data_IF_893432667382
#
_entry.id   IF_893432667382
#
_cell.length_a   1.000
_cell.length_b   1.000
_cell.length_c   1.000
_cell.angle_alpha   90.00
_cell.angle_beta   90.00
_cell.angle_gamma   90.00
#
_symmetry.space_group_name_H-M   'P 1'
#
loop_
_entity.id
_entity.type
_entity.pdbx_description
1 polymer ?
2 non-polymer ?
3 non-polymer ?
4 water ?
#
# COMPACT_ATOMS: atom_id res chain seq x y z
N UNK A 1 2.25 -21.65 -0.01
CA UNK A 1 3.61 -21.14 0.02
C UNK A 1 3.70 -19.64 -0.22
N UNK A 2 4.43 -18.94 0.66
CA UNK A 2 4.58 -17.49 0.51
C UNK A 2 5.10 -17.09 -0.86
N UNK A 3 4.66 -15.92 -1.31
CA UNK A 3 5.30 -15.23 -2.41
C UNK A 3 6.63 -14.66 -1.94
N UNK A 4 7.45 -14.27 -2.90
CA UNK A 4 8.76 -13.70 -2.62
C UNK A 4 8.63 -12.19 -2.50
N UNK A 5 9.15 -11.64 -1.41
CA UNK A 5 9.20 -10.21 -1.18
C UNK A 5 10.64 -9.74 -1.38
N UNK A 6 10.85 -8.59 -2.07
CA UNK A 6 9.85 -7.68 -2.64
C UNK A 6 9.12 -8.30 -3.83
N UNK A 7 7.83 -8.02 -3.94
CA UNK A 7 6.98 -8.64 -4.94
C UNK A 7 6.42 -7.57 -5.85
N UNK A 8 6.38 -7.86 -7.14
CA UNK A 8 5.87 -6.92 -8.14
C UNK A 8 4.59 -7.48 -8.74
N UNK A 9 3.50 -6.74 -8.58
CA UNK A 9 2.22 -7.12 -9.17
C UNK A 9 1.89 -6.17 -10.31
N UNK A 10 1.98 -6.61 -11.56
CA UNK A 10 1.57 -5.76 -12.69
C UNK A 10 0.11 -5.38 -12.55
N UNK A 11 -0.21 -4.13 -12.91
CA UNK A 11 -1.58 -3.61 -12.91
C UNK A 11 -1.89 -3.25 -14.35
N UNK A 12 -2.37 -4.20 -15.16
CA UNK A 12 -2.44 -3.98 -16.61
C UNK A 12 -3.33 -2.80 -16.96
N UNK A 13 -2.73 -1.82 -17.64
CA UNK A 13 -3.47 -0.62 -17.97
C UNK A 13 -3.70 0.30 -16.80
N UNK A 14 -2.93 0.14 -15.71
CA UNK A 14 -3.04 1.02 -14.57
C UNK A 14 -4.26 0.74 -13.71
N UNK A 15 -4.57 1.70 -12.84
CA UNK A 15 -5.69 1.58 -11.94
C UNK A 15 -6.84 2.43 -12.46
N UNK A 16 -8.01 2.26 -11.86
CA UNK A 16 -9.24 2.88 -12.32
C UNK A 16 -10.22 2.74 -11.17
N UNK A 17 -11.15 3.68 -10.98
CA UNK A 17 -12.13 3.51 -9.91
C UNK A 17 -12.85 2.18 -10.08
N UNK A 18 -13.22 1.60 -8.93
CA UNK A 18 -13.84 0.29 -8.72
C UNK A 18 -12.84 -0.85 -8.85
N UNK A 19 -11.55 -0.55 -8.90
CA UNK A 19 -10.53 -1.60 -8.89
C UNK A 19 -10.12 -1.84 -7.45
N UNK A 20 -10.17 -3.11 -7.02
CA UNK A 20 -9.90 -3.51 -5.64
C UNK A 20 -8.68 -4.41 -5.60
N UNK A 21 -7.66 -3.99 -4.86
CA UNK A 21 -6.42 -4.74 -4.73
C UNK A 21 -6.38 -5.31 -3.32
N UNK A 22 -6.09 -6.60 -3.21
CA UNK A 22 -6.16 -7.31 -1.93
C UNK A 22 -4.83 -7.98 -1.69
N UNK A 23 -4.22 -7.67 -0.55
CA UNK A 23 -2.92 -8.17 -0.16
C UNK A 23 -3.13 -8.95 1.13
N UNK A 24 -2.78 -10.23 1.11
CA UNK A 24 -2.86 -11.10 2.28
C UNK A 24 -1.46 -11.49 2.70
N UNK A 25 -1.19 -11.40 4.00
CA UNK A 25 0.10 -11.81 4.50
C UNK A 25 0.07 -11.90 6.01
N UNK A 26 1.26 -12.12 6.57
CA UNK A 26 1.46 -12.15 8.01
C UNK A 26 2.67 -11.29 8.34
N UNK A 27 2.54 -10.44 9.35
CA UNK A 27 3.66 -9.61 9.76
C UNK A 27 4.69 -10.49 10.45
N UNK A 28 5.95 -10.32 10.09
CA UNK A 28 7.01 -11.05 10.75
C UNK A 28 7.09 -10.61 12.22
N UNK A 29 7.67 -11.43 13.09
CA UNK A 29 7.91 -10.97 14.46
C UNK A 29 8.99 -9.90 14.47
N UNK A 30 8.85 -8.94 15.38
CA UNK A 30 9.79 -7.82 15.47
C UNK A 30 9.89 -7.07 14.14
N UNK A 31 8.78 -6.95 13.42
CA UNK A 31 8.82 -6.24 12.15
C UNK A 31 9.18 -4.77 12.35
N UNK A 32 9.86 -4.21 11.35
CA UNK A 32 10.20 -2.79 11.35
C UNK A 32 9.40 -1.97 10.35
N UNK A 33 9.05 -2.53 9.19
CA UNK A 33 8.33 -1.77 8.17
C UNK A 33 7.54 -2.69 7.24
N UNK A 34 6.54 -2.08 6.60
CA UNK A 34 5.81 -2.63 5.46
C UNK A 34 5.71 -1.50 4.44
N UNK A 35 5.74 -1.84 3.15
CA UNK A 35 5.54 -0.81 2.13
C UNK A 35 4.73 -1.34 0.96
N UNK A 36 3.69 -0.60 0.58
CA UNK A 36 3.03 -0.74 -0.72
C UNK A 36 3.40 0.46 -1.57
N UNK A 37 3.82 0.20 -2.81
CA UNK A 37 4.25 1.26 -3.72
C UNK A 37 3.51 1.11 -5.04
N UNK A 38 2.44 1.89 -5.21
CA UNK A 38 1.75 1.98 -6.50
C UNK A 38 2.57 2.91 -7.40
N UNK A 39 3.18 2.36 -8.44
CA UNK A 39 4.19 3.08 -9.22
C UNK A 39 3.67 3.43 -10.60
N UNK A 40 4.00 4.64 -11.04
CA UNK A 40 3.84 5.08 -12.42
C UNK A 40 5.26 5.23 -12.95
N UNK A 41 5.77 4.20 -13.62
CA UNK A 41 7.17 4.24 -14.01
C UNK A 41 8.04 4.37 -12.77
N UNK A 42 8.98 5.32 -12.79
CA UNK A 42 9.81 5.58 -11.61
C UNK A 42 9.07 6.33 -10.53
N UNK A 43 7.95 6.97 -10.84
CA UNK A 43 7.23 7.72 -9.83
C UNK A 43 6.43 6.76 -8.96
N UNK A 44 6.25 7.12 -7.68
CA UNK A 44 5.39 6.35 -6.78
C UNK A 44 4.15 7.20 -6.55
N UNK A 45 3.04 6.76 -7.14
CA UNK A 45 1.80 7.51 -7.05
C UNK A 45 1.25 7.47 -5.64
N UNK A 46 1.34 6.31 -5.00
CA UNK A 46 0.78 6.09 -3.67
C UNK A 46 1.73 5.15 -2.95
N UNK A 47 2.38 5.69 -1.93
CA UNK A 47 3.31 4.99 -1.05
C UNK A 47 2.60 4.82 0.29
N UNK A 48 2.42 3.57 0.73
CA UNK A 48 1.72 3.22 1.97
C UNK A 48 2.72 2.47 2.85
N UNK A 49 3.16 3.10 3.95
CA UNK A 49 4.38 2.69 4.64
C UNK A 49 4.16 2.59 6.15
N UNK A 50 3.58 1.48 6.63
CA UNK A 50 3.54 1.26 8.09
C UNK A 50 4.94 1.18 8.67
N UNK A 51 5.17 1.96 9.72
CA UNK A 51 6.45 1.98 10.43
C UNK A 51 6.20 1.55 11.86
N UNK A 52 6.81 0.44 12.27
CA UNK A 52 6.54 -0.19 13.55
C UNK A 52 7.32 0.44 14.70
N UNK A 53 8.41 1.14 14.41
CA UNK A 53 9.21 1.74 15.48
C UNK A 53 9.87 3.00 14.92
N UNK A 54 9.11 4.09 14.87
CA UNK A 54 9.66 5.41 14.58
C UNK A 54 9.64 6.18 15.89
N UNK A 55 10.82 6.34 16.50
CA UNK A 55 10.92 6.97 17.82
C UNK A 55 9.99 6.28 18.81
N UNK A 56 9.94 4.95 18.73
CA UNK A 56 9.14 4.08 19.61
C UNK A 56 7.65 4.28 19.43
N UNK A 57 7.24 4.77 18.27
CA UNK A 57 5.83 4.93 17.95
C UNK A 57 5.54 4.18 16.66
N UNK A 58 4.28 3.78 16.49
CA UNK A 58 3.83 3.06 15.32
C UNK A 58 3.00 4.02 14.49
N UNK A 59 3.39 4.21 13.23
CA UNK A 59 2.72 5.20 12.38
C UNK A 59 2.74 4.70 10.94
N UNK A 60 1.67 5.03 10.21
CA UNK A 60 1.60 4.75 8.79
C UNK A 60 1.88 6.05 8.04
N UNK A 61 2.94 6.04 7.24
CA UNK A 61 3.33 7.19 6.44
C UNK A 61 2.88 6.95 5.01
N UNK A 62 2.13 7.90 4.45
CA UNK A 62 1.75 7.85 3.04
C UNK A 62 2.35 9.05 2.31
N UNK A 63 2.71 8.85 1.05
CA UNK A 63 3.35 9.92 0.30
C UNK A 63 3.37 9.55 -1.18
N UNK A 64 3.90 10.46 -1.97
CA UNK A 64 4.04 10.35 -3.42
C UNK A 64 5.45 10.77 -3.77
N UNK A 65 6.04 10.08 -4.75
CA UNK A 65 7.39 10.39 -5.22
C UNK A 65 7.32 10.78 -6.69
N UNK A 66 7.74 12.00 -7.00
CA UNK A 66 7.75 12.52 -8.37
C UNK A 66 9.15 12.96 -8.75
N UNK A 67 9.63 12.47 -9.90
CA UNK A 67 10.99 12.77 -10.35
C UNK A 67 11.99 12.60 -9.20
N UNK A 68 11.85 11.49 -8.48
CA UNK A 68 12.73 11.07 -7.39
C UNK A 68 12.64 11.92 -6.12
N UNK A 69 11.66 12.82 -6.00
CA UNK A 69 11.48 13.63 -4.81
C UNK A 69 10.20 13.23 -4.09
N UNK A 70 10.32 12.92 -2.80
CA UNK A 70 9.16 12.65 -1.96
C UNK A 70 8.43 13.95 -1.63
N UNK A 71 7.11 13.89 -1.63
CA UNK A 71 6.28 15.04 -1.34
C UNK A 71 6.01 15.21 0.14
N UNK A 72 4.94 15.92 0.43
CA UNK A 72 4.52 16.14 1.81
C UNK A 72 3.79 14.91 2.33
N UNK A 73 4.22 14.41 3.49
CA UNK A 73 3.71 13.15 4.00
C UNK A 73 2.32 13.32 4.58
N UNK A 74 1.53 12.26 4.52
CA UNK A 74 0.25 12.19 5.20
C UNK A 74 0.36 11.07 6.22
N UNK A 75 0.09 11.39 7.48
CA UNK A 75 0.35 10.46 8.57
C UNK A 75 -0.93 10.15 9.34
N UNK A 76 -1.10 8.86 9.64
CA UNK A 76 -2.27 8.32 10.32
C UNK A 76 -1.79 7.48 11.50
N UNK A 77 -2.24 7.85 12.71
CA UNK A 77 -1.79 7.19 13.93
C UNK A 77 -2.60 5.95 14.29
N UNK A 78 -3.77 5.72 13.68
CA UNK A 78 -4.38 4.40 13.79
C UNK A 78 -3.47 3.40 13.09
N UNK A 79 -3.17 2.29 13.77
CA UNK A 79 -2.14 1.36 13.31
C UNK A 79 -2.62 -0.05 13.60
N UNK A 80 -3.35 -0.66 12.65
CA UNK A 80 -3.98 -1.97 12.93
C UNK A 80 -3.05 -3.17 12.79
N UNK A 81 -1.83 -3.01 12.31
CA UNK A 81 -0.94 -4.15 12.15
C UNK A 81 -0.29 -4.50 13.48
N UNK A 82 -0.01 -5.79 13.66
CA UNK A 82 0.68 -6.28 14.85
C UNK A 82 1.71 -7.30 14.41
N UNK A 83 2.92 -7.21 14.97
CA UNK A 83 3.96 -8.17 14.63
C UNK A 83 3.45 -9.58 14.91
N UNK A 84 3.78 -10.51 14.01
CA UNK A 84 3.38 -11.89 14.15
C UNK A 84 2.00 -12.23 13.60
N UNK A 85 1.17 -11.22 13.23
CA UNK A 85 -0.25 -11.53 13.03
C UNK A 85 -0.65 -11.42 11.57
N UNK A 86 -1.55 -12.27 11.08
CA UNK A 86 -1.98 -12.16 9.68
C UNK A 86 -2.87 -10.94 9.47
N UNK A 87 -2.72 -10.31 8.30
CA UNK A 87 -3.48 -9.13 7.95
C UNK A 87 -4.08 -9.29 6.56
N UNK A 88 -5.09 -8.47 6.29
CA UNK A 88 -5.60 -8.25 4.94
C UNK A 88 -5.62 -6.76 4.69
N UNK A 89 -4.94 -6.31 3.64
CA UNK A 89 -5.02 -4.93 3.19
C UNK A 89 -5.86 -4.89 1.93
N UNK A 90 -6.89 -4.04 1.93
CA UNK A 90 -7.70 -3.81 0.74
C UNK A 90 -7.53 -2.37 0.32
N UNK A 91 -7.11 -2.17 -0.93
CA UNK A 91 -6.97 -0.84 -1.51
C UNK A 91 -8.01 -0.73 -2.62
N UNK A 92 -9.04 0.07 -2.39
CA UNK A 92 -10.10 0.27 -3.36
C UNK A 92 -9.87 1.62 -4.02
N UNK A 93 -9.68 1.62 -5.33
CA UNK A 93 -9.51 2.87 -6.05
C UNK A 93 -10.88 3.52 -6.23
N UNK A 94 -11.00 4.78 -5.79
CA UNK A 94 -12.23 5.55 -5.98
C UNK A 94 -11.91 6.79 -6.82
N UNK A 95 -12.91 7.54 -7.30
CA UNK A 95 -12.60 8.62 -8.26
C UNK A 95 -11.62 9.65 -7.74
N UNK A 96 -11.65 9.99 -6.45
CA UNK A 96 -10.79 11.03 -5.92
C UNK A 96 -9.67 10.54 -5.01
N UNK A 97 -9.64 9.26 -4.64
CA UNK A 97 -8.67 8.81 -3.64
C UNK A 97 -8.51 7.30 -3.70
N UNK A 98 -7.40 6.83 -3.13
CA UNK A 98 -7.28 5.44 -2.73
C UNK A 98 -7.91 5.27 -1.36
N UNK A 99 -8.77 4.27 -1.20
CA UNK A 99 -9.41 3.98 0.08
C UNK A 99 -8.84 2.67 0.61
N UNK A 100 -8.24 2.72 1.80
CA UNK A 100 -7.55 1.56 2.38
C UNK A 100 -8.30 1.08 3.61
N UNK A 101 -8.62 -0.21 3.63
CA UNK A 101 -9.13 -0.92 4.80
C UNK A 101 -8.16 -2.03 5.17
N UNK A 102 -7.95 -2.24 6.46
CA UNK A 102 -7.14 -3.35 6.95
C UNK A 102 -8.02 -4.24 7.83
N UNK A 103 -8.03 -5.53 7.53
CA UNK A 103 -8.80 -6.49 8.32
C UNK A 103 -10.27 -6.08 8.37
N UNK A 104 -10.78 -5.60 7.23
CA UNK A 104 -12.18 -5.23 7.00
C UNK A 104 -12.60 -3.95 7.71
N UNK A 105 -11.67 -3.19 8.26
CA UNK A 105 -11.98 -1.93 8.93
C UNK A 105 -11.34 -0.79 8.15
N UNK A 106 -12.15 0.21 7.77
CA UNK A 106 -11.63 1.40 7.10
C UNK A 106 -10.46 1.97 7.88
N UNK A 107 -9.37 2.28 7.17
CA UNK A 107 -8.17 2.84 7.79
C UNK A 107 -7.92 4.29 7.37
N UNK A 108 -7.78 4.54 6.07
CA UNK A 108 -7.44 5.88 5.61
C UNK A 108 -7.80 6.00 4.14
N UNK A 109 -7.81 7.24 3.66
CA UNK A 109 -7.89 7.50 2.24
C UNK A 109 -6.77 8.45 1.84
N UNK A 110 -6.37 8.36 0.58
CA UNK A 110 -5.24 9.13 0.06
C UNK A 110 -5.65 9.72 -1.28
N UNK A 111 -5.80 11.04 -1.32
CA UNK A 111 -6.27 11.69 -2.52
C UNK A 111 -5.25 11.55 -3.65
N UNK A 112 -5.77 11.45 -4.88
CA UNK A 112 -4.91 11.27 -6.05
C UNK A 112 -4.09 12.53 -6.30
N UNK A 113 -2.77 12.40 -6.22
CA UNK A 113 -1.84 13.43 -6.66
C UNK A 113 -1.36 13.20 -8.08
N UNK A 114 -1.07 11.94 -8.41
CA UNK A 114 -0.82 11.50 -9.78
C UNK A 114 -2.18 11.34 -10.45
N UNK A 115 -2.37 12.04 -11.57
CA UNK A 115 -3.67 12.10 -12.22
C UNK A 115 -3.87 11.03 -13.28
N UNK A 116 -2.78 10.52 -13.86
CA UNK A 116 -2.85 9.52 -14.93
C UNK A 116 -2.96 8.15 -14.27
N UNK A 117 -4.17 7.87 -13.78
CA UNK A 117 -4.42 6.61 -13.09
C UNK A 117 -4.09 5.41 -13.97
N UNK A 118 -4.44 5.49 -15.27
CA UNK A 118 -4.19 4.33 -16.14
C UNK A 118 -2.72 4.13 -16.47
N UNK A 119 -1.81 4.90 -15.87
CA UNK A 119 -0.37 4.69 -16.02
C UNK A 119 0.28 4.19 -14.74
N UNK A 120 -0.49 4.08 -13.66
CA UNK A 120 -0.01 3.48 -12.41
C UNK A 120 -0.11 1.97 -12.58
N UNK A 121 0.88 1.37 -13.24
CA UNK A 121 0.73 0.02 -13.78
C UNK A 121 1.50 -1.04 -13.00
N UNK A 122 1.98 -0.72 -11.80
CA UNK A 122 2.67 -1.76 -11.06
C UNK A 122 2.54 -1.47 -9.57
N UNK A 123 2.37 -2.54 -8.78
CA UNK A 123 2.33 -2.44 -7.33
C UNK A 123 3.48 -3.25 -6.75
N UNK A 124 4.39 -2.58 -6.06
CA UNK A 124 5.47 -3.23 -5.34
C UNK A 124 5.08 -3.43 -3.89
N UNK A 125 5.34 -4.63 -3.38
CA UNK A 125 5.02 -5.00 -2.00
C UNK A 125 6.31 -5.46 -1.34
N UNK A 126 6.66 -4.83 -0.22
CA UNK A 126 7.96 -5.07 0.39
C UNK A 126 7.82 -4.90 1.90
N UNK A 127 8.87 -5.27 2.62
CA UNK A 127 8.92 -5.12 4.07
C UNK A 127 8.93 -6.45 4.80
N UNK A 128 8.66 -6.37 6.10
CA UNK A 128 8.86 -7.50 7.00
C UNK A 128 7.57 -8.32 7.14
N UNK A 129 7.16 -8.92 6.02
CA UNK A 129 5.97 -9.76 5.96
C UNK A 129 6.28 -11.08 5.27
N UNK A 130 5.51 -12.10 5.64
CA UNK A 130 5.33 -13.27 4.81
C UNK A 130 4.12 -12.97 3.93
N UNK A 131 4.34 -12.85 2.62
CA UNK A 131 3.28 -12.48 1.70
C UNK A 131 2.58 -13.74 1.21
N UNK A 132 1.27 -13.82 1.45
CA UNK A 132 0.50 -14.99 1.05
C UNK A 132 -0.13 -14.82 -0.33
N UNK A 133 -0.72 -13.66 -0.60
CA UNK A 133 -1.55 -13.45 -1.78
C UNK A 133 -1.49 -11.97 -2.15
N UNK A 134 -1.53 -11.69 -3.45
CA UNK A 134 -1.67 -10.30 -3.90
C UNK A 134 -2.44 -10.33 -5.21
N UNK A 135 -3.57 -9.66 -5.26
CA UNK A 135 -4.41 -9.78 -6.45
C UNK A 135 -5.31 -8.56 -6.54
N UNK A 136 -6.04 -8.48 -7.64
CA UNK A 136 -6.99 -7.40 -7.85
C UNK A 136 -8.25 -7.97 -8.48
N UNK A 137 -9.31 -7.18 -8.43
CA UNK A 137 -10.55 -7.54 -9.08
C UNK A 137 -11.36 -6.26 -9.28
N UNK A 138 -12.22 -6.27 -10.29
CA UNK A 138 -13.13 -5.16 -10.54
C UNK A 138 -14.43 -5.41 -9.79
N UNK A 139 -14.85 -4.46 -8.96
CA UNK A 139 -16.08 -4.61 -8.20
C UNK A 139 -17.15 -3.67 -8.76
X LIG B 1 12.89 9.93 4.94
X LIG B 1 14.33 10.66 6.93
X LIG B 1 8.00 8.86 2.56
X LIG B 1 9.44 8.41 2.40
X LIG B 1 11.58 8.41 3.42
X LIG B 1 11.66 6.91 3.24
X LIG B 1 12.82 7.73 10.83
X LIG B 1 12.25 9.04 10.26
X LIG B 1 11.04 11.14 10.48
X LIG B 1 12.66 10.83 8.62
X LIG B 1 9.47 11.59 12.26
X LIG B 1 10.46 12.13 11.38
X LIG B 1 12.04 11.84 9.57
X LIG B 1 11.36 12.81 8.78
X LIG B 1 11.67 10.02 11.19
X LIG B 1 11.78 6.98 11.47
X LIG B 1 13.32 9.71 9.40
X LIG B 1 14.36 10.24 10.24
X LIG B 1 13.59 11.53 7.78
X LIG B 1 13.51 9.67 6.08
X LIG B 1 13.33 8.39 6.37
X LIG B 1 12.65 7.90 5.47
X LIG B 1 12.39 8.74 4.59
X LIG B 1 10.19 8.78 3.59
X LIG B 1 7.98 10.27 2.74
X LIG B 1 9.52 6.90 2.15
X LIG B 1 9.00 6.19 3.26
X LIG B 1 10.96 6.54 1.98
X LIG B 1 11.11 5.12 1.80
X LIG B 1 13.03 6.56 3.04
X LIG C 1 -0.08 12.66 -13.66
X LIG D 1 3.90 -4.67 16.67
#
# INVERSE_FOLDING_TARGET
GPLIVPYNLPLPGGVVPRMLITILGTVKPNANRIALDFQRGNDVAFHFNPRFNENNRRVIVCNTKLDNNWGREERQSVFPFESGKPFKIQVLVEPDHFKVAVNDAHLLQYNHRVKKLNEISKLGISGDIDLTSASYTMI
P8J C2 C3 C4 C5 C6 C7 C10 C11 C12 C14 C16 O11 C13 O9 O8 O7 C15 O10 O6 C1 N3 N2 N1 O2 O1 C9 O5 C8 O4 O3
CL CL
CL CL
#
